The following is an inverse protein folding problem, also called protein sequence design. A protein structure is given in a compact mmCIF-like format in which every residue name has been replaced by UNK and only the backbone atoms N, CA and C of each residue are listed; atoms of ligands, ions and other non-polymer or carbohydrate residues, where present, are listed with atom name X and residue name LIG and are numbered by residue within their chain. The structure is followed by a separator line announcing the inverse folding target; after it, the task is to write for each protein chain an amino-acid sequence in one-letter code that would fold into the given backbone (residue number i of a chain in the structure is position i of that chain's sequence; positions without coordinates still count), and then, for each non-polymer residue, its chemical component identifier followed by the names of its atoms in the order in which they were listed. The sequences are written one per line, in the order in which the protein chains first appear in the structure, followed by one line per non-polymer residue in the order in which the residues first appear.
data_IF_552891168774
#
_entry.id   IF_552891168774
#
_cell.length_a   1.000
_cell.length_b   1.000
_cell.length_c   1.000
_cell.angle_alpha   90.00
_cell.angle_beta   90.00
_cell.angle_gamma   90.00
#
_symmetry.space_group_name_H-M   'P 1'
#
loop_
_entity.id
_entity.type
_entity.pdbx_description
1 polymer ?
#
# COMPACT_ATOMS: atom_id res chain seq x y z
N UNK A 1 -6.38 -3.37 9.43
CA UNK A 1 -5.94 -2.71 7.92
C UNK A 1 -5.57 -3.85 7.16
N UNK A 2 -5.61 -3.77 5.97
CA UNK A 2 -5.34 -4.68 4.67
C UNK A 2 -4.17 -3.66 3.47
N UNK A 3 -3.50 -4.31 2.93
CA UNK A 3 -2.31 -3.98 2.12
C UNK A 3 -2.30 -5.23 1.39
N UNK A 4 -2.61 -4.51 -0.37
CA UNK A 4 -1.96 -5.44 -1.16
C UNK A 4 -1.44 -4.64 -2.44
N UNK A 5 -0.29 -5.38 -3.20
CA UNK A 5 0.11 -5.18 -3.57
C UNK A 5 -0.15 -5.46 -5.37
N UNK A 6 -0.92 -4.64 -5.93
CA UNK A 6 -1.36 -4.95 -7.53
C UNK A 6 -0.72 -4.65 -8.46
N UNK A 7 0.31 -5.49 -9.59
CA UNK A 7 0.48 -5.86 -10.37
C UNK A 7 0.04 -4.42 -11.96
N UNK A 8 1.12 -3.73 -12.20
CA UNK A 8 0.17 -3.45 -13.31
C UNK A 8 0.63 -3.71 -14.96
N UNK A 9 -0.63 -3.65 -15.51
CA UNK A 9 0.11 -4.47 -17.42
C UNK A 9 0.08 -3.66 -18.03
N UNK A 10 1.68 -3.93 -18.97
CA UNK A 10 2.13 -2.87 -19.79
C UNK A 10 2.27 -1.49 -19.62
N UNK A 11 1.16 -0.47 -19.98
CA UNK A 11 1.90 0.77 -19.66
C UNK A 11 1.34 1.17 -18.37
N UNK A 12 0.22 0.55 -17.31
CA UNK A 12 -0.14 0.87 -16.18
C UNK A 12 0.87 0.17 -15.17
N UNK A 13 1.74 1.14 -14.29
CA UNK A 13 2.38 1.05 -13.43
C UNK A 13 1.53 0.10 -12.01
N UNK A 14 2.36 0.07 -11.47
CA UNK A 14 2.35 -0.95 -10.16
C UNK A 14 1.48 0.01 -9.40
N UNK A 15 0.64 -0.65 -8.54
CA UNK A 15 -0.06 0.32 -7.20
C UNK A 15 0.32 -0.81 -6.36
N UNK A 16 -0.14 0.01 -4.66
CA UNK A 16 -0.75 -0.64 -3.61
C UNK A 16 -1.81 -0.09 -2.96
N UNK A 17 -2.81 -0.75 -2.55
CA UNK A 17 -4.09 -0.75 -2.00
C UNK A 17 -3.78 -0.97 -0.41
N UNK A 18 -4.80 -0.01 0.30
CA UNK A 18 -4.70 -0.16 1.58
C UNK A 18 -6.15 0.15 1.81
N UNK A 19 -6.78 -0.94 2.48
CA UNK A 19 -8.24 -1.40 3.02
C UNK A 19 -8.40 -1.33 3.97
N UNK A 20 -9.46 -1.07 4.77
CA UNK A 20 -9.85 -1.12 6.10
C UNK A 20 -10.74 -2.37 6.43
N UNK A 21 -10.65 -2.83 7.71
CA UNK A 21 -11.13 -4.28 7.94
C UNK A 21 -13.04 -4.47 7.44
N UNK A 22 -13.08 -3.71 7.18
CA UNK A 22 -14.67 -4.02 6.06
C UNK A 22 -13.78 -4.16 4.34
N UNK A 23 -12.81 -4.19 3.96
CA UNK A 23 -12.00 -3.65 2.74
C UNK A 23 -12.40 -2.99 1.89
N UNK A 24 -13.00 -1.78 2.31
CA UNK A 24 -13.42 -0.74 1.94
C UNK A 24 -12.00 -0.01 1.34
N UNK A 25 -11.88 0.58 0.57
CA UNK A 25 -10.62 0.74 -0.19
C UNK A 25 -10.64 2.38 0.47
N UNK A 26 -9.26 2.47 1.24
CA UNK A 26 -8.87 4.03 2.10
C UNK A 26 -7.97 4.54 1.06
N UNK A 27 -6.87 3.76 0.79
CA UNK A 27 -6.00 4.41 0.44
C UNK A 27 -5.16 3.80 -0.92
N UNK A 28 -4.74 4.47 -2.01
CA UNK A 28 -4.77 4.02 -3.56
C UNK A 28 -3.54 4.99 -4.35
N UNK A 29 -2.43 4.22 -4.23
CA UNK A 29 -0.80 4.79 -4.62
C UNK A 29 0.00 3.82 -5.64
N UNK A 30 0.68 5.10 -5.92
CA UNK A 30 1.29 3.82 -7.36
C UNK A 30 2.79 3.81 -6.47
N UNK A 31 3.00 2.54 -6.73
CA UNK A 31 4.29 1.44 -5.78
C UNK A 31 5.68 2.21 -5.97
N UNK A 32 5.80 2.60 -7.25
CA UNK A 32 7.04 3.48 -7.75
C UNK A 32 7.29 4.44 -7.47
N UNK A 33 5.86 5.10 -6.67
CA UNK A 33 6.62 6.73 -6.48
C UNK A 33 6.35 6.98 -4.42
N UNK A 34 7.02 7.84 -4.59
CA UNK A 34 7.30 8.14 -2.73
C UNK A 34 5.98 8.48 -2.46
N UNK A 35 5.14 7.92 -1.44
CA UNK A 35 4.50 8.31 -0.68
C UNK A 35 3.80 9.72 -0.37
N UNK A 36 2.66 10.17 -0.61
CA UNK A 36 2.65 11.59 -0.25
C UNK A 36 1.40 11.40 0.53
N UNK A 37 1.38 12.28 1.50
CA UNK A 37 -0.08 12.02 2.27
C UNK A 37 -0.65 10.89 3.10
N UNK A 38 0.81 10.16 3.92
CA UNK A 38 0.65 9.16 4.39
C UNK A 38 -0.02 9.64 5.82
N UNK A 39 0.25 10.50 6.40
CA UNK A 39 -0.69 11.30 7.32
C UNK A 39 -2.07 11.13 7.33
N UNK A 40 -2.89 11.45 6.56
CA UNK A 40 -4.11 11.30 6.02
C UNK A 40 -4.59 9.78 6.62
N UNK A 41 -3.93 8.69 6.41
CA UNK A 41 -4.32 7.39 6.72
C UNK A 41 -4.37 7.06 8.08
N UNK A 42 -3.17 8.14 8.97
CA UNK A 42 -2.51 7.54 10.47
C UNK A 42 -1.86 6.77 10.39
N UNK A 43 -0.96 6.46 9.40
CA UNK A 43 0.36 6.28 9.08
C UNK A 43 1.59 6.77 9.68
N UNK A 44 1.64 8.01 10.12
CA UNK A 44 2.54 9.23 10.50
C UNK A 44 3.64 8.78 11.07
N UNK A 45 5.01 8.51 11.17
CA UNK A 45 6.06 7.77 11.40
C UNK A 45 6.29 6.64 10.67
N UNK A 46 5.32 6.20 10.15
CA UNK A 46 5.73 4.26 9.60
C UNK A 46 5.88 4.31 8.11
N UNK A 47 6.57 5.86 7.71
CA UNK A 47 6.76 5.84 6.17
C UNK A 47 7.91 5.21 5.85
N UNK A 48 9.28 4.35 6.83
CA UNK A 48 10.04 3.71 5.99
C UNK A 48 10.05 1.74 6.62
N UNK A 49 9.02 1.97 7.53
CA UNK A 49 8.42 0.47 7.71
C UNK A 49 7.20 -0.17 6.65
N UNK A 50 6.49 1.15 6.18
CA UNK A 50 5.62 0.92 5.01
C UNK A 50 6.64 0.56 3.45
N UNK A 51 7.84 1.50 3.51
CA UNK A 51 8.17 1.44 2.39
C UNK A 51 9.05 -0.21 2.47
N UNK A 52 9.47 -0.86 3.44
CA UNK A 52 10.04 -1.77 3.62
C UNK A 52 9.08 -2.87 3.69
N UNK A 53 7.81 -2.46 3.87
CA UNK A 53 6.50 -3.84 3.58
C UNK A 53 6.13 -4.03 2.39
N UNK A 54 6.21 -2.73 1.66
CA UNK A 54 5.90 -2.90 0.12
C UNK A 54 7.08 -3.38 -1.06
N UNK A 55 7.57 -3.15 -0.39
CA UNK A 55 9.15 -3.72 -1.15
C UNK A 55 9.44 -5.27 -0.85
N UNK A 56 8.95 -5.83 0.17
CA UNK A 56 9.17 -7.02 0.15
C UNK A 56 7.76 -8.13 -0.18
N UNK A 57 6.64 -6.96 -0.17
CA UNK A 57 5.48 -7.80 -0.77
C UNK A 57 5.17 -8.21 -1.97
N UNK A 58 4.43 -9.48 -2.07
CA UNK A 58 4.70 -10.12 -3.26
C UNK A 58 3.02 -9.60 -3.83
N UNK A 59 3.33 -9.51 -5.14
CA UNK A 59 2.07 -9.12 -6.04
C UNK A 59 0.80 -10.17 -5.98
N UNK A 60 -0.48 -9.67 -5.56
CA UNK A 60 -2.20 -10.21 -5.77
C UNK A 60 -1.95 -10.61 -4.41
N UNK A 61 -1.31 -11.00 -3.50
CA UNK A 61 -1.37 -11.07 -1.74
C UNK A 61 -1.73 -9.96 -0.93
N UNK A 62 -2.74 -10.28 -0.23
CA UNK A 62 -3.64 -9.22 0.93
C UNK A 62 -2.71 -9.88 2.31
N UNK A 63 -2.39 -8.82 2.57
CA UNK A 63 -1.51 -9.09 3.93
C UNK A 63 -2.47 -8.01 5.06
N UNK A 64 -2.31 -8.49 6.17
CA UNK A 64 -2.76 -7.73 7.70
C UNK A 64 -1.71 -6.61 7.84
N UNK A 65 -2.30 -5.03 7.49
CA UNK A 65 -1.25 -4.26 8.06
C UNK A 65 -1.23 -4.05 9.56
N UNK A 66 -0.36 -5.07 10.36
CA UNK A 66 0.21 -4.87 11.61
C UNK A 66 1.13 -4.08 12.03
N UNK A 67 1.08 -2.96 11.98
CA UNK A 67 1.93 -1.24 11.72
C UNK A 67 1.32 -0.68 13.28
#
# INVERSE_FOLDING_TARGET
MYIIKVKGKAKIPDYIQIRDENFVLVAYFRADRPMKNIEKFGLEGKEEALAALINDLPFGKLQKLEL
#
